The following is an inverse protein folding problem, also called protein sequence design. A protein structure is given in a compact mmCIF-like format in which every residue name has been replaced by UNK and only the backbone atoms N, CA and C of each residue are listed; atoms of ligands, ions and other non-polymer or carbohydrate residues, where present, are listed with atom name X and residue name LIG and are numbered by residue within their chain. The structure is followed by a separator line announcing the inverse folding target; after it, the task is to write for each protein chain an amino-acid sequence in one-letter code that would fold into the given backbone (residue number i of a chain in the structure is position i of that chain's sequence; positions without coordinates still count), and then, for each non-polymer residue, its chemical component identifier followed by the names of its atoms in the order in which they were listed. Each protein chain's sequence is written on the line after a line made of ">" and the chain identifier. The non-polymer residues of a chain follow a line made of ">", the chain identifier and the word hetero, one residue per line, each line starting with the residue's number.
data_IF_417310041569
#
_entry.id   IF_417310041569
#
_cell.length_a   1.000
_cell.length_b   1.000
_cell.length_c   1.000
_cell.angle_alpha   90.00
_cell.angle_beta   90.00
_cell.angle_gamma   90.00
#
_symmetry.space_group_name_H-M   'P 1'
#
loop_
_entity.id
_entity.type
_entity.pdbx_description
1 polymer ?
#
# COMPACT_ATOMS: atom_id res chain seq x y z
N UNK A 1 -19.61 3.33 -8.87
CA UNK A 1 -19.68 3.74 -7.57
C UNK A 1 -18.62 3.82 -6.98
N UNK A 2 -18.44 4.90 -6.17
CA UNK A 2 -17.23 4.59 -5.48
C UNK A 2 -16.44 3.60 -4.72
N UNK A 3 -17.38 3.31 -4.30
CA UNK A 3 -17.51 2.07 -2.94
C UNK A 3 -16.70 1.01 -4.00
N UNK A 4 -17.08 0.83 -5.04
CA UNK A 4 -16.78 -0.27 -5.87
C UNK A 4 -14.80 -0.26 -5.71
N UNK A 5 -14.49 0.83 -5.94
CA UNK A 5 -13.07 0.68 -6.29
C UNK A 5 -12.37 0.18 -5.29
N UNK A 6 -12.74 -0.30 -4.38
CA UNK A 6 -11.93 -1.02 -3.49
C UNK A 6 -12.41 -2.69 -2.96
N UNK A 7 -12.75 -3.29 -3.74
CA UNK A 7 -13.85 -4.22 -3.51
C UNK A 7 -13.68 -4.89 -4.92
N UNK A 8 -12.97 -5.92 -5.81
CA UNK A 8 -11.86 -6.30 -4.40
C UNK A 8 -10.78 -4.93 -4.83
N UNK A 9 -10.04 -5.56 -3.70
CA UNK A 9 -8.94 -3.99 -3.35
C UNK A 9 -7.91 -4.42 -4.75
N UNK A 10 -7.61 -2.86 -5.59
CA UNK A 10 -6.59 -2.56 -6.68
C UNK A 10 -5.35 -3.42 -6.09
N UNK A 11 -4.81 -3.63 -6.82
CA UNK A 11 -3.32 -4.12 -6.84
C UNK A 11 -2.37 -3.08 -5.87
N UNK A 12 -2.43 -1.72 -6.90
CA UNK A 12 -1.81 -0.36 -6.34
C UNK A 12 -2.21 -0.07 -5.20
N UNK A 13 -3.11 0.01 -4.56
CA UNK A 13 -3.82 0.18 -3.12
C UNK A 13 -3.47 -0.49 -1.91
N UNK A 14 -3.60 -1.78 -2.79
CA UNK A 14 -2.82 -3.17 -1.79
C UNK A 14 -1.19 -2.84 -1.11
N UNK A 15 -0.63 -2.61 -2.45
CA UNK A 15 0.69 -2.02 -2.49
C UNK A 15 1.20 -1.38 -1.60
N UNK A 16 0.10 0.58 -1.43
CA UNK A 16 0.29 1.73 -0.97
C UNK A 16 0.56 0.95 0.62
N UNK A 17 -0.59 0.18 0.82
CA UNK A 17 -1.23 -0.08 2.19
C UNK A 17 0.25 -1.00 2.96
N UNK A 18 0.65 -1.47 1.77
CA UNK A 18 1.67 -2.63 2.29
C UNK A 18 2.72 -1.38 3.17
N UNK A 19 2.76 -0.98 2.38
CA UNK A 19 4.18 0.33 2.25
C UNK A 19 4.13 0.89 3.27
N UNK A 20 2.64 1.33 3.85
CA UNK A 20 3.05 2.11 5.04
C UNK A 20 2.37 0.99 6.57
N UNK A 21 2.71 -0.08 6.58
CA UNK A 21 2.69 -1.20 7.35
C UNK A 21 4.01 -1.46 8.18
N UNK A 22 4.75 -0.75 7.41
CA UNK A 22 6.25 -0.79 8.70
C UNK A 22 6.58 0.68 9.15
N UNK A 23 5.97 1.74 8.39
CA UNK A 23 6.56 2.98 8.66
C UNK A 23 5.73 4.20 7.86
N UNK A 24 6.04 5.59 8.47
CA UNK A 24 5.32 6.77 7.94
C UNK A 24 5.72 7.18 6.95
N UNK A 25 5.35 7.38 5.45
CA UNK A 25 6.21 7.87 4.00
C UNK A 25 5.48 9.29 2.83
N UNK A 26 6.31 9.76 2.96
CA UNK A 26 5.69 10.65 1.63
C UNK A 26 5.53 9.68 0.73
N UNK A 27 4.73 10.48 -0.26
CA UNK A 27 4.03 9.98 -1.72
C UNK A 27 5.38 9.59 -2.28
N UNK A 28 6.55 9.98 -2.33
CA UNK A 28 7.89 9.54 -3.09
C UNK A 28 8.97 8.37 -2.65
N UNK A 29 8.24 8.45 -1.09
CA UNK A 29 9.20 6.96 -0.36
C UNK A 29 7.54 5.65 -0.66
N UNK A 30 6.28 6.40 -0.80
CA UNK A 30 5.92 5.59 -1.30
C UNK A 30 5.88 4.62 -2.20
N UNK A 31 6.21 5.50 -3.58
CA UNK A 31 6.59 4.90 -4.77
C UNK A 31 8.00 3.74 -4.90
N UNK A 32 8.39 4.98 -4.19
CA UNK A 32 9.89 3.75 -3.89
C UNK A 32 10.18 2.51 -3.42
N UNK A 33 9.08 2.32 -2.30
CA UNK A 33 8.77 1.08 -1.50
C UNK A 33 8.36 0.26 -2.22
N UNK A 34 7.07 0.66 -2.89
CA UNK A 34 6.00 -0.19 -4.17
C UNK A 34 7.26 -0.84 -5.23
N UNK A 35 8.01 0.15 -5.68
CA UNK A 35 9.15 -0.54 -6.68
C UNK A 35 9.86 -2.05 -5.41
N UNK A 36 10.31 -1.79 -4.56
CA UNK A 36 11.22 -2.69 -3.43
C UNK A 36 10.49 -3.75 -3.68
N UNK A 37 9.51 -3.68 -3.15
CA UNK A 37 7.78 -4.91 -2.72
C UNK A 37 7.84 -5.56 -3.49
N UNK A 38 7.52 -4.88 -5.09
CA UNK A 38 7.44 -5.95 -5.96
C UNK A 38 8.59 -5.96 -6.95
N UNK A 39 9.70 -6.18 -6.54
CA UNK A 39 10.86 -6.14 -7.47
C UNK A 39 11.25 -5.49 -8.55
N UNK A 40 10.77 -4.50 -8.72
CA UNK A 40 10.30 -3.54 -9.73
C UNK A 40 9.29 -4.13 -10.65
N UNK A 41 8.25 -4.86 -10.49
CA UNK A 41 7.45 -5.31 -11.15
C UNK A 41 6.16 -4.19 -11.38
N UNK A 42 5.87 -3.08 -9.85
CA UNK A 42 4.99 -2.41 -9.99
C UNK A 42 5.51 -0.67 -9.81
N UNK A 43 5.32 -0.25 -10.90
CA UNK A 43 5.73 1.33 -10.46
C UNK A 43 5.13 2.09 -10.73
N UNK A 44 4.67 3.05 -9.72
CA UNK A 44 3.68 4.29 -9.75
C UNK A 44 4.15 5.35 -10.61
N UNK A 45 3.08 5.60 -11.16
CA UNK A 45 3.28 6.93 -11.92
C UNK A 45 2.82 8.17 -11.01
N UNK A 46 2.81 9.51 -10.14
CA UNK A 46 2.27 10.18 -9.97
C UNK A 46 0.58 10.10 -9.93
N UNK A 47 0.17 9.74 -11.15
CA UNK A 47 -1.52 9.88 -11.80
C UNK A 47 -2.10 8.79 -10.63
N UNK A 48 -1.54 8.04 -10.99
CA UNK A 48 -1.79 6.46 -10.33
C UNK A 48 -1.73 7.03 -8.60
N UNK A 49 -0.44 7.09 -8.10
CA UNK A 49 -0.19 7.13 -7.01
C UNK A 49 -0.98 8.37 -5.83
N UNK A 50 -1.21 9.60 -6.32
CA UNK A 50 -1.62 10.41 -6.15
C UNK A 50 -3.71 10.12 -6.29
N UNK A 51 -3.91 9.43 -6.88
CA UNK A 51 -5.28 9.03 -7.09
C UNK A 51 -5.62 8.11 -6.00
N UNK A 52 -5.28 6.93 -6.14
CA UNK A 52 -4.82 6.24 -5.18
C UNK A 52 -5.11 6.70 -3.85
N UNK A 53 -4.06 7.20 -3.25
CA UNK A 53 -3.60 8.03 -1.99
C UNK A 53 -5.16 8.64 -1.70
N UNK A 54 -5.65 9.37 -2.62
CA UNK A 54 -7.24 10.31 -2.27
C UNK A 54 -8.03 9.20 -2.16
N UNK A 55 -8.32 8.01 -2.75
CA UNK A 55 -9.19 7.21 -2.51
C UNK A 55 -9.00 6.19 -1.33
N UNK A 56 -7.63 6.09 -0.95
CA UNK A 56 -7.69 5.78 0.49
C UNK A 56 -7.89 6.53 1.84
N UNK A 57 -7.11 8.09 1.18
CA UNK A 57 -7.30 8.68 2.30
C UNK A 57 -9.62 9.14 2.37
N UNK A 58 -10.48 8.89 1.15
CA UNK A 58 -11.45 9.28 1.32
C UNK A 58 -11.88 7.94 1.95
N UNK A 59 -11.68 6.56 2.46
CA UNK A 59 -11.89 5.87 3.19
C UNK A 59 -11.53 5.65 4.16
N UNK A 60 -10.72 6.42 4.48
CA UNK A 60 -9.89 6.54 6.03
C UNK A 60 -9.50 5.67 6.29
N UNK A 61 -9.07 4.80 5.39
CA UNK A 61 -7.09 3.53 5.51
C UNK A 61 -6.15 3.99 5.90
N UNK A 62 -6.07 5.37 5.20
CA UNK A 62 -4.63 5.77 5.97
C UNK A 62 -4.74 7.23 6.13
N UNK A 63 -4.20 8.04 6.79
CA UNK A 63 -4.57 9.39 7.06
C UNK A 63 -2.68 10.35 6.87
N UNK A 64 -3.15 11.33 6.61
CA UNK A 64 -2.13 12.29 6.54
C UNK A 64 -1.72 12.68 7.99
N UNK A 65 -0.22 12.71 8.07
CA UNK A 65 0.34 13.56 9.51
C UNK A 65 1.91 14.26 9.35
N UNK A 66 2.18 14.64 10.35
CA UNK A 66 3.39 15.76 10.02
C UNK A 66 4.73 14.73 10.31
N UNK A 67 5.61 15.09 9.72
CA UNK A 67 6.82 14.70 10.27
C UNK A 67 7.76 15.86 11.07
N UNK A 68 7.48 15.45 12.32
CA UNK A 68 8.23 16.57 13.18
C UNK A 68 9.60 17.20 12.87
N UNK A 69 10.69 15.79 12.62
CA UNK A 69 11.73 16.01 12.07
C UNK A 69 12.12 17.30 10.77
N UNK A 70 11.46 17.12 9.92
CA UNK A 70 10.97 17.78 8.90
C UNK A 70 11.10 19.22 9.26
N UNK A 71 10.05 19.33 10.19
CA UNK A 71 9.98 20.50 10.20
C UNK A 71 10.49 21.64 11.21
N UNK A 72 11.20 20.84 11.61
CA UNK A 72 12.87 21.35 12.79
C UNK A 72 13.95 21.30 11.89
N UNK A 73 14.32 21.04 10.58
CA UNK A 73 14.98 20.94 10.26
C UNK A 73 15.19 22.08 8.88
N UNK A 74 13.81 23.11 9.06
CA UNK A 74 13.49 24.12 8.17
C UNK A 74 13.21 23.29 6.47
N UNK A 75 12.92 22.16 6.22
CA UNK A 75 12.69 21.33 5.22
C UNK A 75 11.25 21.90 4.44
N UNK A 76 11.01 22.04 3.51
CA UNK A 76 9.78 22.32 2.97
C UNK A 76 8.88 21.59 3.54
N UNK A 77 7.58 21.14 3.96
CA UNK A 77 6.45 20.63 5.17
C UNK A 77 6.27 19.46 3.58
N UNK A 78 6.82 18.28 3.93
CA UNK A 78 5.74 17.03 3.29
C UNK A 78 4.83 16.53 3.74
N UNK A 79 3.84 16.35 3.08
CA UNK A 79 2.81 15.36 3.34
C UNK A 79 2.89 14.03 3.40
N UNK A 80 2.94 13.20 4.82
CA UNK A 80 3.15 11.97 5.28
C UNK A 80 2.22 11.32 5.51
N UNK A 81 2.19 10.21 4.90
CA UNK A 81 0.64 9.05 5.48
C UNK A 81 1.06 8.18 5.96
N UNK A 82 0.20 7.71 7.05
CA UNK A 82 0.28 6.68 8.17
C UNK A 82 -1.22 5.67 7.97
N UNK A 83 -0.95 4.41 7.67
CA UNK A 83 -2.04 3.08 8.15
C UNK A 83 -2.52 3.34 9.53
N UNK A 84 -4.15 3.37 8.92
CA UNK A 84 -4.88 3.58 9.63
C UNK A 84 -4.92 1.90 10.44
N UNK A 85 -6.06 1.85 11.73
CA UNK A 85 -6.16 0.94 12.45
C UNK A 85 -7.19 -0.32 11.42
N UNK A 86 -8.28 0.61 10.45
CA UNK A 86 -9.20 0.01 9.64
C UNK A 86 -8.20 0.10 8.27
N UNK A 87 -7.06 0.21 8.02
CA UNK A 87 -6.12 -0.21 6.83
C UNK A 87 -5.66 -0.96 6.77
N UNK A 88 -5.10 -1.53 8.49
CA UNK A 88 -4.61 -2.76 8.35
C UNK A 88 -5.22 -3.48 8.36
N UNK A 89 -6.46 -3.68 8.87
CA UNK A 89 -7.58 -4.54 8.94
C UNK A 89 -7.59 -4.80 7.30
N UNK A 90 -7.96 -4.26 6.77
CA UNK A 90 -8.22 -4.65 5.14
C UNK A 90 -7.24 -5.02 4.34
N UNK A 91 -5.56 -4.60 4.57
CA UNK A 91 -4.42 -5.03 4.07
C UNK A 91 -4.18 -6.28 4.72
N UNK A 92 -4.61 -6.72 5.56
CA UNK A 92 -4.54 -8.25 6.26
C UNK A 92 -5.68 -8.88 5.84
N UNK A 93 -6.71 -8.66 5.69
CA UNK A 93 -8.27 -9.57 4.89
C UNK A 93 -7.82 -9.79 3.45
N UNK A 94 -6.94 -9.39 3.06
CA UNK A 94 -6.50 -8.69 1.35
C UNK A 94 -5.36 -9.59 1.35
N UNK A 95 -4.45 -9.89 1.95
CA UNK A 95 -3.23 -10.61 2.30
C UNK A 95 -3.80 -12.52 2.26
N UNK A 96 -4.23 -12.30 3.67
CA UNK A 96 -4.92 -13.89 3.73
C UNK A 96 -5.79 -14.18 2.38
N UNK A 97 -6.98 -13.07 2.07
CA UNK A 97 -7.14 -13.88 0.93
C UNK A 97 -6.03 -14.37 -0.53
N UNK A 98 -5.18 -13.46 -1.09
CA UNK A 98 -4.44 -13.95 -2.05
C UNK A 98 -3.76 -15.12 -1.54
N UNK A 99 -3.35 -15.16 -0.33
CA UNK A 99 -2.54 -15.99 0.12
C UNK A 99 -3.65 -17.70 0.12
N UNK A 100 -5.09 -17.32 0.13
CA UNK A 100 -5.72 -18.87 0.30
C UNK A 100 -6.28 -19.26 -1.57
N UNK A 101 -6.04 -18.28 -2.47
CA UNK A 101 -6.14 -18.39 -3.44
C UNK A 101 -4.75 -18.72 -4.18
N UNK A 102 -3.62 -18.53 -3.95
CA UNK A 102 -2.68 -19.40 -4.06
C UNK A 102 -2.38 -20.66 -4.06
N UNK A 103 -3.28 -21.00 -2.49
CA UNK A 103 -3.19 -22.75 -2.22
C UNK A 103 -3.00 -23.73 -3.29
N UNK A 104 -4.36 -23.78 -3.77
CA UNK A 104 -4.04 -24.45 -4.90
C UNK A 104 -2.89 -24.88 -6.04
N UNK A 105 -2.15 -23.35 -6.11
CA UNK A 105 -1.23 -23.47 -7.17
C UNK A 105 0.27 -24.31 -6.27
N UNK A 106 -0.15 -23.98 -4.88
CA UNK A 106 1.30 -24.50 -4.13
C UNK A 106 1.01 -26.19 -4.34
N UNK A 107 -0.39 -26.73 -4.18
CA UNK A 107 -0.50 -27.93 -3.96
C UNK A 107 -0.26 -28.93 -5.34
N UNK A 108 -0.79 -27.82 -6.16
CA UNK A 108 -0.48 -28.55 -7.86
C UNK A 108 1.07 -27.93 -8.18
N UNK A 109 1.47 -27.45 -7.66
CA UNK A 109 2.98 -27.22 -7.76
C UNK A 109 3.38 -26.52 -8.80
N UNK A 110 2.48 -25.28 -8.93
CA UNK A 110 2.59 -24.11 -9.85
C UNK A 110 3.35 -23.02 -9.28
N UNK A 111 3.13 -23.00 -7.69
CA UNK A 111 4.21 -22.00 -7.42
C UNK A 111 5.34 -22.86 -6.93
N UNK A 112 6.21 -22.01 -7.01
CA UNK A 112 7.98 -22.53 -6.64
C UNK A 112 8.12 -22.35 -5.61
N UNK A 113 9.09 -23.56 -4.85
CA UNK A 113 9.09 -23.15 -3.40
C UNK A 113 9.76 -22.59 -2.66
N UNK A 114 10.20 -21.33 -3.32
CA UNK A 114 10.40 -19.64 -2.62
C UNK A 114 9.57 -18.96 -2.27
N UNK A 115 8.25 -19.56 -2.77
CA UNK A 115 7.22 -18.87 -1.83
C UNK A 115 6.43 -19.53 -1.02
N UNK A 116 6.75 -20.59 -0.21
CA UNK A 116 6.12 -21.46 0.32
C UNK A 116 6.54 -21.00 1.63
#
# INVERSE_FOLDING_TARGET
>A
MPKRRLDPLPSAAFQILLSLAGEDLHGYGIMRQVVEQTEGRMRLGPGTLYSSIRTLLEAKLIQEVDQLEDVKLGHERRRYYRLTSAGRKLACSEAERLADLLRPARTKKILRGRYV
#
